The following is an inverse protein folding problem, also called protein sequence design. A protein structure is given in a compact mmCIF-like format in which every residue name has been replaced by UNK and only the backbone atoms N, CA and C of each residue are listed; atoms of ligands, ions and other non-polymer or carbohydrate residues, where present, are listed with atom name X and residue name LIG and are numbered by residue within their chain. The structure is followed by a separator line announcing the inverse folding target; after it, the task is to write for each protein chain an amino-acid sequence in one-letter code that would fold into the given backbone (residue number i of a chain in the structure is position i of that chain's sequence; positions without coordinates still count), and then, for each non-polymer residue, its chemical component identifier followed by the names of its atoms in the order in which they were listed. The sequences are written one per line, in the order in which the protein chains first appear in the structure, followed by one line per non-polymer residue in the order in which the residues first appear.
data_IF_073839896313
#
_entry.id   IF_073839896313
#
_cell.length_a   1.000
_cell.length_b   1.000
_cell.length_c   1.000
_cell.angle_alpha   90.00
_cell.angle_beta   90.00
_cell.angle_gamma   90.00
#
_symmetry.space_group_name_H-M   'P 1'
#
loop_
_entity.id
_entity.type
_entity.pdbx_description
1 polymer ?
#
# COMPACT_ATOMS: atom_id res chain seq x y z
N UNK A 1 1.41 3.38 -27.81
CA UNK A 1 0.74 2.74 -26.29
C UNK A 1 1.86 1.40 -25.93
N UNK A 2 1.54 1.55 -24.78
CA UNK A 2 2.17 0.62 -23.78
C UNK A 2 1.40 -0.79 -24.52
N UNK A 3 1.93 -1.97 -24.77
CA UNK A 3 1.40 -2.84 -24.63
C UNK A 3 1.99 -3.98 -23.63
N UNK A 4 1.44 -4.83 -23.47
CA UNK A 4 1.76 -5.82 -21.79
C UNK A 4 1.11 -7.26 -22.66
N UNK A 5 1.75 -8.26 -21.83
CA UNK A 5 2.01 -9.67 -22.59
C UNK A 5 2.18 -10.31 -20.87
N UNK A 6 1.35 -11.40 -21.06
CA UNK A 6 1.73 -12.14 -19.57
C UNK A 6 0.67 -11.36 -18.47
N UNK A 7 0.34 -10.41 -18.20
CA UNK A 7 -0.65 -10.30 -17.37
C UNK A 7 -1.88 -10.93 -17.08
N UNK A 8 -2.07 -10.90 -15.88
CA UNK A 8 -3.64 -10.98 -15.13
C UNK A 8 -4.83 -9.98 -15.36
N UNK A 9 -5.94 -9.75 -15.23
CA UNK A 9 -6.82 -9.32 -15.25
C UNK A 9 -6.82 -7.86 -14.16
N UNK A 10 -6.04 -8.67 -13.22
CA UNK A 10 -6.03 -7.76 -11.35
C UNK A 10 -5.10 -7.32 -12.18
N UNK A 11 -4.01 -7.42 -12.25
CA UNK A 11 -2.50 -6.79 -12.55
C UNK A 11 -2.67 -5.63 -13.71
N UNK A 12 -3.40 -5.96 -14.86
CA UNK A 12 -4.02 -4.63 -15.88
C UNK A 12 -4.85 -3.66 -15.10
N UNK A 13 -5.74 -3.66 -14.39
CA UNK A 13 -6.77 -2.96 -13.62
C UNK A 13 -5.53 -2.35 -12.46
N UNK A 14 -4.86 -2.85 -11.54
CA UNK A 14 -3.58 -2.64 -10.85
C UNK A 14 -2.86 -1.12 -11.60
N UNK A 15 -2.24 -1.43 -13.14
CA UNK A 15 -1.40 -0.64 -14.05
C UNK A 15 -2.40 0.56 -14.20
N UNK A 16 -3.77 0.27 -14.70
CA UNK A 16 -4.08 1.57 -15.25
C UNK A 16 -4.39 2.57 -14.04
N UNK A 17 -4.83 2.37 -12.71
CA UNK A 17 -4.54 3.16 -11.60
C UNK A 17 -3.19 4.17 -11.46
N UNK A 18 -2.21 3.11 -11.67
CA UNK A 18 -0.59 3.62 -12.07
C UNK A 18 -0.44 4.74 -12.85
N UNK A 19 -0.86 4.60 -13.72
CA UNK A 19 -0.78 5.18 -15.17
C UNK A 19 -0.51 6.92 -14.78
N UNK A 20 -1.29 6.99 -14.08
CA UNK A 20 -1.06 9.06 -13.07
C UNK A 20 0.31 8.98 -12.52
N UNK A 21 0.94 8.14 -12.44
CA UNK A 21 2.45 8.59 -11.49
C UNK A 21 3.38 7.58 -12.54
N UNK A 22 3.54 6.96 -13.29
CA UNK A 22 4.12 6.74 -14.40
C UNK A 22 4.15 6.89 -15.58
N UNK A 23 5.10 6.71 -16.83
CA UNK A 23 4.54 7.07 -18.09
C UNK A 23 5.58 6.06 -18.92
N UNK A 24 4.57 4.84 -19.46
CA UNK A 24 5.50 4.02 -20.44
C UNK A 24 4.94 4.51 -21.60
N UNK A 25 5.35 4.53 -22.97
CA UNK A 25 4.95 4.82 -24.09
C UNK A 25 5.40 4.32 -25.12
N UNK A 26 4.96 3.57 -26.04
CA UNK A 26 5.90 3.22 -27.24
C UNK A 26 6.61 1.67 -26.97
N UNK A 27 6.49 0.88 -25.81
CA UNK A 27 7.19 -0.42 -25.70
C UNK A 27 6.22 -1.74 -25.84
N UNK A 28 6.92 -2.78 -26.13
CA UNK A 28 6.14 -3.72 -25.49
C UNK A 28 6.62 -4.31 -24.48
N UNK A 29 5.87 -5.02 -23.55
CA UNK A 29 6.68 -5.50 -22.21
C UNK A 29 6.19 -6.53 -22.02
N UNK A 30 6.61 -7.78 -21.94
CA UNK A 30 6.28 -9.58 -21.41
C UNK A 30 6.61 -9.72 -20.18
N UNK A 31 5.24 -9.54 -19.38
CA UNK A 31 5.92 -9.95 -17.93
C UNK A 31 5.31 -11.33 -17.44
N UNK A 32 6.42 -12.08 -16.59
CA UNK A 32 6.21 -13.35 -15.84
C UNK A 32 6.87 -13.56 -14.61
N UNK A 33 6.20 -14.23 -13.96
CA UNK A 33 6.71 -14.49 -12.59
C UNK A 33 8.22 -15.68 -12.56
N UNK A 34 9.38 -15.69 -11.44
CA UNK A 34 10.12 -15.94 -11.89
C UNK A 34 10.93 -15.88 -10.51
N UNK A 35 11.19 -17.14 -9.86
CA UNK A 35 12.01 -17.25 -8.36
C UNK A 35 13.58 -16.88 -8.72
N UNK A 36 13.83 -16.36 -9.86
CA UNK A 36 15.54 -15.71 -10.44
C UNK A 36 16.05 -15.03 -9.62
N UNK A 37 15.19 -14.06 -9.12
CA UNK A 37 15.54 -12.79 -8.32
C UNK A 37 14.35 -12.17 -8.08
N UNK A 38 14.36 -10.81 -7.28
CA UNK A 38 13.06 -10.31 -7.00
C UNK A 38 12.40 -9.49 -8.48
N UNK A 39 13.58 -8.30 -8.99
CA UNK A 39 12.92 -8.05 -9.65
C UNK A 39 13.95 -8.37 -11.20
N UNK A 40 13.75 -8.71 -12.25
CA UNK A 40 15.07 -8.64 -13.57
C UNK A 40 13.94 -7.28 -14.79
N UNK A 41 14.72 -7.14 -15.27
CA UNK A 41 14.38 -6.46 -16.48
C UNK A 41 15.43 -6.41 -17.63
N UNK A 42 15.10 -7.20 -18.47
CA UNK A 42 16.11 -6.47 -19.48
C UNK A 42 15.10 -6.64 -21.29
N UNK A 43 15.86 -5.78 -21.94
CA UNK A 43 15.66 -5.54 -23.14
C UNK A 43 16.30 -4.39 -23.95
N UNK A 44 15.89 -4.34 -25.35
CA UNK A 44 16.20 -2.90 -26.14
C UNK A 44 14.97 -2.86 -27.59
N UNK A 45 15.49 -1.57 -27.84
CA UNK A 45 14.28 -1.44 -29.24
C UNK A 45 13.23 -1.52 -28.69
N UNK A 46 12.68 -1.16 -27.97
CA UNK A 46 10.99 -0.83 -27.40
C UNK A 46 10.58 -2.10 -26.94
N UNK A 47 11.53 -3.48 -26.78
CA UNK A 47 10.73 -5.01 -26.41
C UNK A 47 11.80 -5.17 -25.16
N UNK A 48 11.09 -5.15 -24.48
CA UNK A 48 11.14 -5.38 -22.99
C UNK A 48 10.98 -6.46 -22.17
N UNK A 49 11.70 -7.86 -21.25
CA UNK A 49 11.08 -9.07 -20.62
C UNK A 49 11.27 -8.31 -18.78
N UNK A 50 10.30 -8.23 -18.30
CA UNK A 50 10.02 -7.85 -16.97
C UNK A 50 9.58 -8.97 -15.92
N UNK A 51 10.07 -9.59 -15.37
CA UNK A 51 10.66 -10.85 -13.95
C UNK A 51 10.13 -10.06 -12.72
N UNK A 52 9.35 -10.84 -11.86
CA UNK A 52 9.14 -10.11 -10.64
C UNK A 52 8.87 -11.60 -9.62
N UNK A 53 9.59 -11.74 -8.77
CA UNK A 53 9.24 -12.76 -7.73
C UNK A 53 7.87 -13.05 -6.83
N UNK A 54 7.89 -11.37 -6.18
CA UNK A 54 6.42 -11.34 -5.50
C UNK A 54 5.93 -10.68 -6.16
N UNK A 55 3.82 -10.91 -6.66
CA UNK A 55 3.49 -9.91 -7.15
C UNK A 55 3.47 -8.86 -7.28
N UNK A 56 3.38 -8.19 -6.38
CA UNK A 56 3.44 -6.71 -5.36
C UNK A 56 4.72 -5.90 -6.17
N UNK A 57 6.01 -6.55 -6.44
CA UNK A 57 7.09 -6.15 -7.05
C UNK A 57 7.11 -6.22 -8.42
N UNK A 58 6.18 -6.32 -9.35
CA UNK A 58 5.64 -5.99 -10.35
C UNK A 58 5.69 -4.23 -10.51
N UNK A 59 5.11 -3.81 -9.88
CA UNK A 59 5.21 -2.36 -9.53
C UNK A 59 6.21 -1.58 -9.52
N UNK A 60 6.87 -1.69 -8.64
CA UNK A 60 8.35 -0.85 -8.42
C UNK A 60 9.03 -1.87 -9.56
N UNK A 61 9.07 -2.74 -10.47
CA UNK A 61 9.73 -3.27 -11.64
C UNK A 61 8.82 -2.20 -12.74
N UNK A 62 7.90 -1.64 -12.74
CA UNK A 62 7.65 -1.11 -13.99
C UNK A 62 7.78 0.53 -13.77
N UNK A 63 8.12 0.98 -12.37
CA UNK A 63 8.63 2.43 -12.03
C UNK A 63 10.27 2.50 -12.27
N UNK A 64 10.73 1.27 -11.94
CA UNK A 64 12.08 0.96 -12.24
C UNK A 64 12.28 1.21 -14.12
N UNK A 65 11.51 -0.02 -15.10
CA UNK A 65 11.57 0.66 -16.32
C UNK A 65 11.49 1.56 -16.77
N UNK A 66 10.17 2.99 -16.10
CA UNK A 66 10.08 3.80 -16.52
C UNK A 66 10.72 5.04 -16.44
N UNK A 67 11.46 4.70 -15.24
CA UNK A 67 12.76 5.87 -15.14
C UNK A 67 14.12 5.06 -16.38
N UNK A 68 14.24 4.01 -16.33
CA UNK A 68 15.60 3.51 -17.28
C UNK A 68 15.32 3.93 -18.57
N UNK A 69 14.04 3.93 -19.00
CA UNK A 69 13.72 4.50 -20.52
C UNK A 69 13.62 6.15 -20.31
N UNK A 70 14.32 6.90 -19.37
CA UNK A 70 13.95 8.07 -19.60
C UNK A 70 15.71 8.54 -19.63
N UNK A 71 16.69 7.23 -19.69
CA UNK A 71 18.26 7.44 -19.71
C UNK A 71 18.61 6.78 -20.79
N UNK A 72 17.83 5.28 -21.28
CA UNK A 72 18.42 4.86 -22.44
C UNK A 72 17.55 3.73 -22.86
N UNK A 73 17.22 3.44 -24.68
CA UNK A 73 16.65 2.31 -24.81
C UNK A 73 17.11 1.33 -24.41
N UNK A 74 18.59 0.57 -24.17
CA UNK A 74 19.20 -0.57 -23.75
C UNK A 74 18.69 -1.01 -21.85
N UNK A 75 17.74 -1.50 -21.35
CA UNK A 75 17.79 -1.84 -19.95
C UNK A 75 18.07 -3.12 -19.80
N UNK A 76 19.06 -2.79 -18.60
CA UNK A 76 19.20 -4.26 -17.96
C UNK A 76 19.74 -4.27 -16.40
N UNK A 77 18.59 -4.24 -15.85
CA UNK A 77 18.11 -4.24 -14.53
C UNK A 77 17.88 -5.89 -13.53
N UNK A 78 18.42 -6.09 -12.19
CA UNK A 78 18.53 -7.34 -11.88
C UNK A 78 18.85 -6.33 -10.12
N UNK A 79 17.59 -6.65 -9.15
CA UNK A 79 17.41 -6.98 -7.86
C UNK A 79 17.25 -7.87 -6.93
N UNK A 80 17.86 -8.05 -5.95
CA UNK A 80 17.73 -8.82 -4.73
C UNK A 80 17.07 -8.22 -3.74
N UNK A 81 16.22 -8.36 -3.42
CA UNK A 81 15.54 -7.39 -1.87
C UNK A 81 16.21 -8.15 -1.19
N UNK A 82 16.60 -7.41 0.11
CA UNK A 82 17.52 -8.13 1.50
C UNK A 82 16.23 -8.55 3.13
N UNK A 83 14.96 -8.11 2.22
CA UNK A 83 13.63 -8.06 2.94
C UNK A 83 12.85 -8.74 2.59
N UNK A 84 12.11 -9.80 3.23
CA UNK A 84 10.89 -10.51 2.27
C UNK A 84 9.64 -9.75 2.35
N UNK A 85 9.28 -9.14 3.37
CA UNK A 85 8.47 -7.62 3.79
C UNK A 85 8.88 -6.82 4.08
N UNK A 86 8.31 -5.21 3.87
CA UNK A 86 8.75 -4.13 3.99
C UNK A 86 7.94 -3.37 3.82
N UNK A 87 7.38 -2.44 5.09
CA UNK A 87 6.46 -2.31 5.59
C UNK A 87 6.55 -0.74 6.11
N UNK A 88 4.99 0.31 5.62
CA UNK A 88 5.24 1.69 5.74
C UNK A 88 4.07 1.47 6.91
N UNK A 89 3.89 2.02 8.13
CA UNK A 89 3.41 2.24 9.49
C UNK A 89 2.94 3.73 9.69
N UNK A 90 1.58 4.09 8.93
CA UNK A 90 1.22 5.51 9.42
C UNK A 90 0.29 5.96 10.50
N UNK A 91 0.84 6.87 11.92
CA UNK A 91 0.22 7.23 13.21
C UNK A 91 -0.84 8.12 12.54
N UNK A 92 -2.40 7.15 12.59
CA UNK A 92 -3.63 7.27 12.79
C UNK A 92 -4.26 7.86 14.44
N UNK A 93 -3.24 8.03 15.29
CA UNK A 93 -3.56 7.77 16.89
C UNK A 93 -2.96 9.12 17.18
N UNK A 94 -2.22 10.57 16.73
CA UNK A 94 -1.93 11.51 16.97
C UNK A 94 -2.25 12.22 16.55
N UNK A 95 -3.71 12.60 16.37
CA UNK A 95 -5.40 13.21 15.78
C UNK A 95 -5.22 13.04 14.43
N UNK A 96 -3.91 12.98 13.84
CA UNK A 96 -4.45 13.36 11.94
C UNK A 96 -4.22 11.80 12.07
N UNK A 97 -6.16 11.70 11.77
CA UNK A 97 -6.53 9.81 10.67
C UNK A 97 -6.19 10.43 9.55
N UNK A 98 -5.57 9.04 8.82
CA UNK A 98 -5.75 9.46 7.27
C UNK A 98 -6.84 8.97 6.68
N UNK A 99 -7.89 9.83 5.81
CA UNK A 99 -8.78 9.96 4.98
C UNK A 99 -8.78 8.46 4.26
N UNK A 100 -9.12 7.90 4.19
CA UNK A 100 -9.52 6.60 2.83
C UNK A 100 -9.18 7.19 1.87
N UNK A 101 -9.20 8.52 0.95
CA UNK A 101 -8.96 8.77 -0.38
C UNK A 101 -7.21 8.59 -0.38
N UNK A 102 -6.83 9.71 0.97
CA UNK A 102 -5.13 9.59 0.99
C UNK A 102 -4.33 8.01 1.26
N UNK A 103 -5.00 7.34 1.70
CA UNK A 103 -4.51 5.74 2.28
C UNK A 103 -4.44 5.19 1.18
N UNK A 104 -5.45 5.43 -0.21
CA UNK A 104 -5.37 4.70 -1.71
C UNK A 104 -4.18 5.59 -2.18
N UNK A 105 -3.66 6.81 -2.47
CA UNK A 105 -2.55 7.35 -3.01
C UNK A 105 -1.88 7.02 -2.05
N UNK A 106 -1.43 7.05 -0.84
CA UNK A 106 -0.46 6.49 -0.31
C UNK A 106 -0.06 4.62 -0.59
N UNK A 107 -0.91 3.94 -0.73
CA UNK A 107 -0.85 2.74 -1.51
C UNK A 107 0.09 2.45 -2.77
N UNK A 108 -0.76 3.38 -3.36
CA UNK A 108 -0.36 3.41 -5.17
C UNK A 108 1.20 4.11 -4.91
N UNK A 109 1.83 4.54 -4.05
CA UNK A 109 2.75 5.22 -4.25
C UNK A 109 3.84 4.26 -3.50
N UNK A 110 3.46 3.73 -2.27
CA UNK A 110 4.18 2.73 -1.79
C UNK A 110 4.44 1.01 -2.66
N UNK A 111 3.43 0.89 -3.57
CA UNK A 111 3.37 0.18 -4.25
C UNK A 111 4.56 -0.08 -5.49
N UNK A 112 4.30 0.87 -6.09
CA UNK A 112 5.32 1.94 -7.14
C UNK A 112 7.08 1.64 -6.26
N UNK A 113 6.99 1.88 -5.21
CA UNK A 113 8.40 2.04 -4.52
C UNK A 113 8.74 0.28 -3.95
N UNK A 114 8.00 -0.25 -4.08
CA UNK A 114 8.03 -1.62 -3.63
C UNK A 114 7.97 -2.48 -2.34
N UNK A 115 7.24 -1.70 -1.61
CA UNK A 115 6.84 -2.65 -0.51
C UNK A 115 5.78 -3.22 0.08
N UNK A 116 5.50 -4.41 0.83
CA UNK A 116 4.85 -5.15 0.41
C UNK A 116 3.47 -5.37 1.27
N UNK A 117 3.67 -4.23 2.33
CA UNK A 117 2.98 -3.91 3.45
C UNK A 117 2.26 -2.85 3.69
N UNK A 118 1.06 -2.39 3.74
CA UNK A 118 0.86 -0.88 4.51
C UNK A 118 0.14 -1.13 6.15
N UNK A 119 0.33 -0.29 6.56
CA UNK A 119 -0.14 -0.62 8.21
C UNK A 119 -0.58 0.83 9.08
N UNK A 120 -1.60 0.72 9.20
CA UNK A 120 -2.20 2.04 10.47
C UNK A 120 -1.54 1.52 11.57
N UNK A 121 -1.58 2.61 12.63
CA UNK A 121 -0.97 3.12 13.67
C UNK A 121 -2.54 3.47 14.12
N UNK A 122 -3.15 2.66 15.43
CA UNK A 122 -4.81 2.75 15.95
C UNK A 122 -4.96 2.64 17.21
N UNK A 123 -4.72 3.21 17.99
CA UNK A 123 -4.73 3.70 19.59
C UNK A 123 -6.22 3.19 20.06
N UNK A 124 -6.84 4.03 19.24
CA UNK A 124 -8.23 4.36 19.82
C UNK A 124 -9.41 4.94 18.87
N UNK A 125 -8.47 4.78 17.43
CA UNK A 125 -9.30 5.46 16.07
C UNK A 125 -10.01 4.57 14.82
N UNK A 126 -10.15 3.30 15.82
CA UNK A 126 -11.37 2.22 15.00
C UNK A 126 -12.84 2.44 16.23
N UNK A 127 -13.41 1.67 14.91
CA UNK A 127 -14.94 1.57 15.75
C UNK A 127 -15.03 -0.46 16.96
N UNK A 128 -15.61 -0.40 17.64
CA UNK A 128 -15.51 -1.51 18.68
C UNK A 128 -17.14 -1.33 18.92
N UNK A 129 -17.86 -2.59 18.74
CA UNK A 129 -19.74 -2.52 19.00
C UNK A 129 -19.44 -2.92 20.71
N UNK A 130 -20.81 -1.42 20.99
CA UNK A 130 -21.11 -1.87 22.60
C UNK A 130 -19.96 -0.62 23.39
N UNK A 131 -18.77 -0.02 22.47
CA UNK A 131 -18.13 0.40 23.17
C UNK A 131 -18.15 2.09 22.68
N UNK A 132 -19.29 3.05 23.08
CA UNK A 132 -19.40 4.05 22.14
C UNK A 132 -18.38 5.32 22.92
N UNK A 133 -17.50 5.42 23.66
CA UNK A 133 -16.10 6.13 24.04
C UNK A 133 -15.17 5.93 23.39
N UNK A 134 -14.81 4.80 22.91
CA UNK A 134 -14.08 4.06 22.47
C UNK A 134 -13.84 5.07 20.74
N UNK A 135 -12.78 5.98 20.80
CA UNK A 135 -12.77 6.71 18.88
C UNK A 135 -13.48 8.13 19.36
N UNK A 136 -14.35 8.48 20.23
CA UNK A 136 -15.28 9.23 20.39
C UNK A 136 -14.50 10.81 20.20
N UNK A 137 -15.26 11.28 19.30
CA UNK A 137 -15.16 12.59 18.68
C UNK A 137 -13.36 12.96 17.95
N UNK A 138 -13.24 11.20 17.51
CA UNK A 138 -11.38 11.27 17.07
C UNK A 138 -11.40 11.09 15.46
N UNK A 139 -12.22 10.92 15.03
CA UNK A 139 -12.20 10.43 13.62
C UNK A 139 -12.41 8.89 13.27
N UNK A 140 -12.61 8.18 14.25
CA UNK A 140 -12.41 6.28 14.35
C UNK A 140 -12.61 5.80 13.44
N UNK A 141 -12.35 5.41 12.50
CA UNK A 141 -12.72 4.14 11.51
C UNK A 141 -13.88 3.39 11.66
N UNK A 142 -14.60 3.21 10.75
CA UNK A 142 -15.57 2.33 10.67
C UNK A 142 -14.95 0.69 10.23
N UNK A 143 -15.69 -0.40 10.22
CA UNK A 143 -15.30 -1.58 9.48
C UNK A 143 -15.37 -1.36 8.16
N UNK A 144 -16.02 -0.70 7.19
CA UNK A 144 -16.47 -0.73 6.14
C UNK A 144 -14.86 0.38 5.78
N UNK A 145 -14.68 1.30 6.44
CA UNK A 145 -13.33 2.24 5.69
C UNK A 145 -12.24 1.39 5.95
N UNK A 146 -11.80 0.40 7.05
CA UNK A 146 -10.91 -0.47 7.08
C UNK A 146 -10.80 -1.39 6.19
N UNK A 147 -12.20 -2.06 5.76
CA UNK A 147 -11.87 -3.24 4.71
C UNK A 147 -11.83 -2.38 3.07
N UNK A 148 -12.82 -1.25 3.12
CA UNK A 148 -12.10 -0.53 2.01
C UNK A 148 -10.92 -0.43 1.54
N UNK A 149 -9.96 0.20 2.88
CA UNK A 149 -8.50 0.10 2.39
C UNK A 149 -7.22 -1.28 2.02
N UNK A 150 -8.29 -1.66 3.11
CA UNK A 150 -7.68 -3.20 3.00
C UNK A 150 -7.62 -4.07 1.39
N UNK A 151 -8.78 -3.56 1.16
CA UNK A 151 -9.32 -4.15 -0.05
C UNK A 151 -8.83 -3.28 -1.70
N UNK A 152 -8.29 -2.07 -1.36
CA UNK A 152 -7.51 -1.26 -2.23
C UNK A 152 -5.90 -1.57 -1.99
N UNK A 153 -5.60 -2.09 -0.67
CA UNK A 153 -3.86 -2.53 -0.85
C UNK A 153 -3.71 -3.84 -1.45
N UNK A 154 -4.92 -4.71 -1.43
CA UNK A 154 -5.15 -6.02 -2.29
C UNK A 154 -5.51 -5.50 -3.73
N UNK A 155 -5.44 -4.64 -4.02
CA UNK A 155 -5.63 -4.48 -5.53
C UNK A 155 -3.97 -4.50 -6.27
N UNK A 156 -2.96 -4.20 -5.14
CA UNK A 156 -1.42 -4.18 -5.73
C UNK A 156 -0.72 -5.43 -5.07
N UNK A 157 -1.55 -6.60 -4.79
CA UNK A 157 -1.00 -7.49 -4.12
C UNK A 157 -0.34 -7.29 -2.50
N UNK A 158 -0.52 -6.03 -1.91
CA UNK A 158 0.01 -5.98 -0.93
C UNK A 158 -0.82 -6.02 0.41
N UNK A 159 -0.12 -6.36 1.76
CA UNK A 159 -0.57 -6.92 2.86
C UNK A 159 -1.36 -5.78 3.24
N UNK A 160 -2.39 -5.92 4.40
CA UNK A 160 -2.79 -4.93 5.24
C UNK A 160 -2.39 -5.43 6.59
N UNK A 161 -1.70 -4.78 7.39
CA UNK A 161 -1.47 -4.42 9.09
C UNK A 161 -2.32 -3.61 9.85
N UNK A 162 -3.28 -4.16 10.58
CA UNK A 162 -3.28 -3.02 12.11
C UNK A 162 -2.60 -3.16 12.97
N UNK A 163 -2.59 -2.09 13.31
CA UNK A 163 -1.06 -1.73 14.44
C UNK A 163 -2.14 -1.11 15.91
N UNK A 164 -2.38 -2.28 16.65
CA UNK A 164 -3.30 -1.53 17.74
C UNK A 164 -3.07 -1.72 19.31
N UNK A 165 -3.04 -1.03 20.11
CA UNK A 165 -2.88 -1.21 21.49
C UNK A 165 -4.15 -1.95 22.37
N UNK A 166 -3.51 -3.21 22.98
CA UNK A 166 -3.89 -3.81 23.88
C UNK A 166 -4.05 -3.88 25.47
N UNK A 167 -2.80 -3.06 25.91
CA UNK A 167 -2.39 -2.57 27.31
C UNK A 167 -2.40 -0.91 27.84
N UNK A 168 -1.33 -0.42 26.82
CA UNK A 168 -1.30 0.90 27.09
C UNK A 168 -1.38 2.19 26.12
N UNK A 169 -0.71 3.18 26.06
CA UNK A 169 -0.78 4.04 24.86
C UNK A 169 -2.88 4.07 24.68
N UNK A 170 -3.61 4.04 25.77
CA UNK A 170 -5.28 4.17 25.55
C UNK A 170 -5.55 5.68 26.33
N UNK A 171 -4.83 6.81 26.05
CA UNK A 171 -4.58 7.61 27.10
C UNK A 171 -5.84 8.77 26.15
N UNK A 172 -6.62 8.56 25.45
CA UNK A 172 -7.57 9.71 24.61
C UNK A 172 -9.04 9.00 25.00
N UNK A 173 -8.65 7.08 24.86
CA UNK A 173 -9.80 6.66 25.53
C UNK A 173 -10.26 7.20 26.87
N UNK A 174 -9.11 6.50 28.11
CA UNK A 174 -9.07 6.46 29.52
C UNK A 174 -9.44 7.69 30.02
N UNK A 175 -9.14 8.53 29.83
CA UNK A 175 -9.17 10.15 29.60
C UNK A 175 -10.80 10.59 29.90
N UNK A 176 -11.36 10.11 28.69
CA UNK A 176 -13.34 10.51 28.11
C UNK A 176 -14.06 9.24 29.43
N UNK A 177 -13.47 8.05 29.54
CA UNK A 177 -14.33 7.42 30.36
C UNK A 177 -14.09 8.57 31.95
N UNK A 178 -12.65 9.02 32.24
CA UNK A 178 -12.79 9.43 34.00
C UNK A 178 -13.39 10.53 33.76
N UNK A 179 -13.85 11.09 32.94
CA UNK A 179 -14.42 12.43 33.43
C UNK A 179 -15.76 12.32 33.79
N UNK A 180 -16.30 11.23 32.71
CA UNK A 180 -17.58 10.90 32.81
C UNK A 180 -18.27 10.47 33.89
N UNK A 181 -17.55 9.29 34.60
CA UNK A 181 -17.67 8.89 35.97
C UNK A 181 -18.04 9.89 36.79
N UNK A 182 -17.34 11.03 37.06
CA UNK A 182 -17.34 12.14 37.68
C UNK A 182 -18.52 12.81 38.11
N UNK A 183 -19.58 12.92 36.37
CA UNK A 183 -20.68 13.68 36.33
C UNK A 183 -21.80 12.84 36.79
N UNK A 184 -21.94 11.61 36.53
CA UNK A 184 -23.08 10.57 36.61
C UNK A 184 -22.98 10.47 38.56
N UNK A 185 -22.09 10.97 39.14
CA UNK A 185 -22.45 11.06 40.50
C UNK A 185 -22.87 12.59 41.35
N UNK A 186 -23.07 13.38 40.33
CA UNK A 186 -23.59 14.25 40.60
C UNK A 186 -25.40 14.04 40.26
#
# INVERSE_FOLDING_TARGET
MVTFTGLSPKQTQAIDLLTKHISLTDVEVAVAQSDQSSISIKGEGGRYQLTYRKPHQLYRALSLLATALVEADKVAIEEQAAYEDLAYMADCSRNAVLNVASAKQMIEVLALMGYSTFELYMEDTYQIEGQPYFGYFRGAYSAEELQEIETYAQQFDMTFVPCIQTLAHLSAFVNGVSKKCKNSVM
#
